data_IF_004359569870
#
_entry.id   IF_004359569870
#
_cell.length_a   1.000
_cell.length_b   1.000
_cell.length_c   1.000
_cell.angle_alpha   90.00
_cell.angle_beta   90.00
_cell.angle_gamma   90.00
#
_symmetry.space_group_name_H-M   'P 1'
#
loop_
_entity.id
_entity.type
_entity.pdbx_description
1 polymer ?
#
# COMPACT_ATOMS: atom_id res chain seq x y z
N UNK A 1 7.92 -42.44 -0.94
CA UNK A 1 9.04 -41.82 -1.53
C UNK A 1 9.35 -42.95 -2.66
N UNK A 2 9.99 -42.64 -3.90
CA UNK A 2 10.41 -43.42 -4.48
C UNK A 2 11.78 -43.20 -4.71
N UNK A 3 12.88 -44.09 -4.81
CA UNK A 3 14.53 -44.15 -4.84
C UNK A 3 14.65 -44.22 -6.40
N UNK A 4 15.84 -42.84 -6.70
CA UNK A 4 15.57 -42.82 -7.89
C UNK A 4 17.62 -42.58 -8.25
N UNK A 5 17.82 -43.37 -9.34
CA UNK A 5 19.69 -43.00 -9.48
C UNK A 5 19.74 -42.21 -10.71
N UNK A 6 20.54 -41.27 -10.30
CA UNK A 6 20.88 -40.59 -12.19
C UNK A 6 22.37 -40.30 -12.11
N UNK A 7 22.81 -40.56 -13.38
CA UNK A 7 24.05 -40.33 -13.66
C UNK A 7 24.61 -38.84 -13.89
N UNK A 8 25.96 -38.46 -13.14
CA UNK A 8 25.89 -36.95 -13.45
C UNK A 8 27.66 -36.74 -13.47
N UNK A 9 28.00 -35.78 -14.52
CA UNK A 9 29.49 -36.00 -13.81
C UNK A 9 29.93 -35.71 -12.45
N UNK A 10 30.98 -36.07 -12.55
CA UNK A 10 31.70 -36.35 -11.11
C UNK A 10 32.14 -34.97 -10.77
N UNK A 11 32.91 -33.47 -11.60
CA UNK A 11 32.84 -32.71 -11.25
C UNK A 11 31.55 -31.33 -10.90
N UNK A 12 30.10 -32.37 -11.33
CA UNK A 12 28.97 -31.31 -10.92
C UNK A 12 28.92 -32.02 -9.69
N UNK A 13 28.95 -33.40 -9.23
CA UNK A 13 28.74 -33.63 -7.93
C UNK A 13 28.98 -33.55 -7.09
N UNK A 14 30.78 -33.06 -7.40
CA UNK A 14 31.62 -32.19 -5.83
C UNK A 14 31.21 -31.26 -5.99
N UNK A 15 31.15 -29.76 -7.20
CA UNK A 15 29.67 -28.57 -6.63
C UNK A 15 28.67 -28.84 -6.13
N UNK A 16 28.07 -29.75 -6.54
CA UNK A 16 26.95 -30.22 -5.45
C UNK A 16 26.44 -30.14 -4.24
N UNK A 17 27.74 -31.03 -3.65
CA UNK A 17 28.22 -31.16 -2.26
C UNK A 17 28.26 -30.33 -1.79
N UNK A 18 29.09 -29.43 -2.34
CA UNK A 18 29.55 -28.14 -1.82
C UNK A 18 28.45 -26.76 -1.26
N UNK A 19 27.76 -26.90 -2.37
CA UNK A 19 26.21 -25.81 -2.22
C UNK A 19 25.41 -26.38 -1.63
N UNK A 20 25.39 -27.77 -1.20
CA UNK A 20 24.15 -28.38 -0.40
C UNK A 20 25.00 -28.14 1.26
N UNK A 21 26.56 -28.12 1.29
CA UNK A 21 26.79 -28.07 2.46
C UNK A 21 26.94 -26.15 3.16
N UNK A 22 26.73 -25.95 2.13
CA UNK A 22 26.66 -24.32 2.23
C UNK A 22 25.12 -24.23 2.81
N UNK A 23 24.46 -24.39 2.38
CA UNK A 23 22.97 -24.83 3.37
C UNK A 23 22.46 -25.49 4.26
N UNK A 24 23.64 -26.28 4.61
CA UNK A 24 23.50 -26.81 6.10
C UNK A 24 22.23 -28.59 5.46
N UNK A 25 22.23 -28.65 4.18
CA UNK A 25 21.63 -29.74 3.49
C UNK A 25 21.75 -30.99 3.33
N UNK A 26 21.49 -31.80 3.05
CA UNK A 26 21.95 -33.49 2.44
C UNK A 26 21.48 -33.10 0.92
N UNK A 27 22.63 -33.86 0.03
CA UNK A 27 22.60 -33.69 -1.17
C UNK A 27 21.33 -34.26 -1.95
N UNK A 28 20.70 -35.06 -1.62
CA UNK A 28 19.44 -35.70 -1.65
C UNK A 28 18.54 -34.57 -1.49
N UNK A 29 18.26 -34.07 -0.30
CA UNK A 29 17.36 -32.67 0.23
C UNK A 29 17.47 -31.46 -0.86
N UNK A 30 18.88 -31.02 -1.38
CA UNK A 30 19.26 -29.80 -1.96
C UNK A 30 18.87 -30.23 -3.31
N UNK A 31 19.12 -31.29 -3.71
CA UNK A 31 18.68 -31.95 -5.25
C UNK A 31 17.06 -31.92 -5.65
N UNK A 32 16.40 -32.76 -4.35
CA UNK A 32 15.01 -32.34 -4.76
C UNK A 32 14.31 -30.89 -4.01
N UNK A 33 14.85 -30.18 -3.73
CA UNK A 33 14.20 -28.52 -3.49
C UNK A 33 14.63 -28.02 -5.01
N UNK A 34 16.09 -28.05 -5.65
CA UNK A 34 16.33 -27.83 -7.26
C UNK A 34 15.34 -28.26 -7.88
N UNK A 35 15.11 -29.85 -8.23
CA UNK A 35 14.18 -30.33 -8.88
C UNK A 35 12.35 -29.22 -8.67
N UNK A 36 12.09 -29.13 -7.74
CA UNK A 36 10.66 -28.99 -6.86
C UNK A 36 10.51 -26.64 -7.29
N UNK A 37 11.69 -26.32 -7.52
CA UNK A 37 11.95 -25.32 -7.94
C UNK A 37 11.61 -24.92 -9.53
N UNK A 38 12.52 -26.24 -9.92
CA UNK A 38 12.45 -25.87 -11.40
C UNK A 38 11.22 -26.59 -12.01
N UNK A 39 10.84 -26.92 -11.64
CA UNK A 39 9.63 -27.86 -12.17
C UNK A 39 8.22 -27.39 -11.66
N UNK A 40 8.00 -25.88 -10.55
CA UNK A 40 6.99 -25.72 -10.47
C UNK A 40 6.98 -24.59 -11.36
N UNK A 41 6.48 -24.64 -12.60
CA UNK A 41 6.37 -24.05 -13.30
C UNK A 41 5.09 -22.49 -12.87
N UNK A 42 5.46 -21.23 -13.12
CA UNK A 42 5.49 -20.12 -12.81
C UNK A 42 3.80 -19.86 -13.08
N UNK A 43 3.42 -21.04 -14.20
CA UNK A 43 1.65 -21.01 -15.31
C UNK A 43 1.17 -21.57 -14.28
N UNK A 44 1.22 -22.82 -13.03
CA UNK A 44 0.65 -22.96 -12.10
C UNK A 44 -0.28 -22.12 -11.22
N UNK A 45 0.62 -21.36 -10.79
CA UNK A 45 0.33 -19.84 -10.29
C UNK A 45 -0.69 -19.20 -10.45
N UNK A 46 -0.34 -18.57 -11.61
CA UNK A 46 -1.27 -17.59 -12.23
C UNK A 46 -2.49 -17.95 -13.08
N UNK A 47 -1.93 -19.85 -14.30
CA UNK A 47 -3.59 -20.03 -14.40
C UNK A 47 -4.42 -20.37 -12.97
N UNK A 48 -3.64 -21.11 -11.70
CA UNK A 48 -4.55 -21.42 -10.54
C UNK A 48 -5.11 -19.77 -9.89
N UNK A 49 -4.87 -18.58 -10.11
CA UNK A 49 -5.60 -17.56 -10.00
C UNK A 49 -6.56 -17.23 -10.89
N UNK A 50 -6.12 -17.27 -11.63
CA UNK A 50 -6.95 -16.88 -13.02
C UNK A 50 -8.19 -17.75 -13.10
N UNK A 51 -8.07 -19.53 -12.91
CA UNK A 51 -9.00 -20.05 -12.32
C UNK A 51 -9.90 -19.76 -11.49
N UNK A 52 -9.16 -19.26 -9.99
CA UNK A 52 -9.59 -19.18 -8.82
C UNK A 52 -10.87 -17.98 -9.20
N UNK A 53 -10.23 -16.79 -9.98
CA UNK A 53 -11.30 -15.81 -10.84
C UNK A 53 -12.22 -15.93 -11.44
N UNK A 54 -12.12 -17.09 -12.52
CA UNK A 54 -13.15 -17.41 -13.13
C UNK A 54 -14.23 -18.53 -12.47
N UNK A 55 -13.76 -18.84 -11.38
CA UNK A 55 -14.45 -19.45 -10.63
C UNK A 55 -15.93 -19.24 -10.09
N UNK A 56 -17.42 -19.94 -10.21
CA UNK A 56 -18.66 -18.80 -9.59
C UNK A 56 -18.26 -18.08 -8.27
N UNK A 57 -18.47 -16.62 -8.43
CA UNK A 57 -18.26 -16.07 -7.03
C UNK A 57 -18.79 -16.44 -5.48
N UNK A 58 -18.36 -16.60 -4.82
CA UNK A 58 -19.21 -17.17 -3.26
C UNK A 58 -20.33 -16.67 -2.92
N UNK A 59 -21.25 -18.03 -3.25
CA UNK A 59 -22.33 -18.00 -3.35
C UNK A 59 -23.02 -16.52 -1.88
N UNK A 60 -23.54 -15.65 -1.89
CA UNK A 60 -23.96 -14.85 -1.12
C UNK A 60 -23.33 -13.39 -0.70
N UNK A 61 -21.97 -13.74 -1.48
CA UNK A 61 -20.65 -12.11 -0.92
C UNK A 61 -21.03 -11.75 -2.25
N UNK A 62 -21.13 -12.71 -3.54
CA UNK A 62 -21.06 -12.31 -4.77
C UNK A 62 -22.40 -11.50 -5.23
N UNK A 63 -23.72 -11.58 -4.66
CA UNK A 63 -24.82 -11.01 -5.07
C UNK A 63 -24.91 -9.70 -4.64
N UNK A 64 -24.01 -9.43 -3.31
CA UNK A 64 -24.16 -8.42 -3.06
C UNK A 64 -23.21 -7.35 -2.41
N UNK A 65 -21.98 -7.56 -3.68
CA UNK A 65 -20.91 -6.67 -3.51
C UNK A 65 -21.23 -5.17 -3.99
N UNK A 66 -21.21 -4.53 -3.03
CA UNK A 66 -21.35 -2.64 -3.63
C UNK A 66 -20.67 -2.78 -4.97
N UNK A 67 -21.00 -2.04 -5.86
CA UNK A 67 -20.19 -1.54 -7.09
C UNK A 67 -19.45 -1.14 -6.71
N UNK A 68 -18.22 -0.35 -7.84
CA UNK A 68 -17.23 0.00 -7.55
C UNK A 68 -17.77 1.80 -7.06
N UNK A 69 -19.00 2.10 -7.29
CA UNK A 69 -19.23 3.79 -8.09
C UNK A 69 -20.06 3.60 -6.53
N UNK A 70 -20.40 2.70 -5.81
CA UNK A 70 -21.09 2.83 -4.27
C UNK A 70 -20.00 3.11 -3.30
N UNK A 71 -18.94 2.11 -3.59
CA UNK A 71 -18.10 2.21 -2.68
C UNK A 71 -17.44 3.41 -2.36
N UNK A 72 -17.01 3.98 -3.45
CA UNK A 72 -17.14 6.37 -3.59
C UNK A 72 -17.75 6.52 -3.12
N UNK A 73 -19.13 6.50 -2.87
CA UNK A 73 -19.95 7.31 -2.72
C UNK A 73 -19.91 7.12 -0.97
N UNK A 74 -19.51 6.00 -0.40
CA UNK A 74 -19.93 5.55 0.70
C UNK A 74 -18.50 6.41 1.40
N UNK A 75 -17.72 6.24 1.00
CA UNK A 75 -15.92 6.37 1.33
C UNK A 75 -16.32 7.97 1.21
N UNK A 76 -16.90 8.86 0.28
CA UNK A 76 -17.30 10.61 0.01
C UNK A 76 -18.16 10.93 1.19
N UNK A 77 -18.92 10.14 1.57
CA UNK A 77 -20.13 10.56 2.59
C UNK A 77 -19.69 10.40 3.77
N UNK A 78 -18.94 9.27 4.13
CA UNK A 78 -17.79 8.76 5.49
C UNK A 78 -16.57 10.35 5.58
N UNK A 79 -16.18 10.87 4.60
CA UNK A 79 -15.63 11.78 4.49
C UNK A 79 -15.66 12.94 4.99
N UNK A 80 -17.02 13.48 4.02
CA UNK A 80 -17.92 14.41 4.69
C UNK A 80 -18.23 14.98 6.20
N UNK A 81 -18.79 13.20 6.31
CA UNK A 81 -19.21 13.42 8.19
C UNK A 81 -17.82 13.46 9.03
N UNK A 82 -16.97 12.82 8.62
CA UNK A 82 -15.43 13.13 9.65
C UNK A 82 -15.26 14.50 8.94
N UNK A 83 -15.13 15.78 7.92
CA UNK A 83 -15.54 17.21 8.48
C UNK A 83 -16.10 17.38 9.07
N UNK A 84 -17.83 17.47 8.65
CA UNK A 84 -18.71 18.15 9.31
C UNK A 84 -18.41 18.05 10.87
N UNK A 85 -17.98 16.37 11.36
CA UNK A 85 -17.19 16.74 12.99
C UNK A 85 -16.61 17.75 13.42
N UNK A 86 -15.87 18.10 12.34
CA UNK A 86 -15.01 19.04 12.63
C UNK A 86 -15.10 20.80 12.47
N UNK A 87 -16.59 20.68 11.98
CA UNK A 87 -16.77 22.02 12.65
C UNK A 87 -16.12 22.30 13.78
N UNK A 88 -15.54 23.24 14.03
CA UNK A 88 -14.70 24.19 14.98
C UNK A 88 -16.23 24.43 16.32
N UNK A 89 -15.49 24.48 16.91
CA UNK A 89 -15.72 24.89 18.71
C UNK A 89 -16.15 26.44 18.01
N UNK A 90 -17.70 26.90 18.70
CA UNK A 90 -17.63 28.03 18.11
C UNK A 90 -17.16 28.76 19.33
N UNK A 91 -16.05 29.24 19.71
CA UNK A 91 -14.87 30.03 20.36
C UNK A 91 -16.31 30.98 21.30
N UNK A 92 -15.62 31.42 22.66
CA UNK A 92 -16.60 31.77 23.37
C UNK A 92 -16.89 33.32 22.76
N UNK A 93 -17.96 33.93 22.53
CA UNK A 93 -18.34 34.83 21.90
C UNK A 93 -16.96 36.11 22.68
N UNK A 94 -17.09 36.65 22.14
CA UNK A 94 -16.11 38.35 22.17
C UNK A 94 -17.20 39.33 22.33
N UNK A 95 -17.88 39.38 23.45
CA UNK A 95 -19.14 40.41 23.55
C UNK A 95 -18.26 41.01 25.26
N UNK A 96 -17.17 41.27 24.57
CA UNK A 96 -16.75 42.42 25.83
C UNK A 96 -15.46 43.22 25.91
N UNK A 97 -15.31 43.84 24.69
CA UNK A 97 -13.88 44.44 24.05
C UNK A 97 -14.16 45.75 23.66
N UNK A 98 -15.49 46.63 23.25
CA UNK A 98 -15.76 47.66 23.15
C UNK A 98 -15.90 48.76 24.39
N UNK A 99 -15.05 48.14 25.58
CA UNK A 99 -14.95 49.97 26.68
C UNK A 99 -13.52 49.73 26.54
N UNK A 100 -12.38 50.11 26.69
CA UNK A 100 -11.20 50.90 26.90
C UNK A 100 -10.29 50.76 26.07
N UNK A 101 -10.19 51.63 25.44
CA UNK A 101 -9.15 52.59 25.03
C UNK A 101 -9.19 54.21 24.73
N UNK A 102 -8.99 54.44 26.35
CA UNK A 102 -8.17 55.60 26.67
C UNK A 102 -7.02 55.82 26.11
N UNK A 103 -6.64 56.81 25.46
CA UNK A 103 -5.72 57.35 24.34
C UNK A 103 -4.33 57.53 24.74
N UNK A 104 -3.59 57.13 24.03
CA UNK A 104 -1.88 57.51 24.19
C UNK A 104 -1.70 57.31 22.39
N UNK A 105 -0.98 58.03 21.98
CA UNK A 105 -0.54 58.37 20.56
C UNK A 105 0.90 58.04 20.39
N UNK A 106 0.87 57.46 18.70
CA UNK A 106 2.01 56.74 18.15
C UNK A 106 2.09 57.22 16.79
N UNK A 107 2.90 57.69 16.46
CA UNK A 107 2.67 58.56 14.50
C UNK A 107 2.97 57.75 13.53
N UNK A 108 2.43 57.88 12.55
CA UNK A 108 2.55 57.16 11.49
C UNK A 108 3.82 56.71 10.38
N UNK A 109 4.31 55.58 10.55
CA UNK A 109 5.55 55.16 9.92
C UNK A 109 4.84 55.05 8.45
N UNK A 110 5.23 55.29 7.27
CA UNK A 110 5.35 54.82 5.87
C UNK A 110 6.53 53.70 5.63
N UNK A 111 6.08 52.82 4.21
CA UNK A 111 7.22 51.98 3.50
C UNK A 111 6.70 50.79 3.72
N UNK A 112 6.27 49.84 2.78
CA UNK A 112 6.25 50.02 1.16
C UNK A 112 6.16 49.08 0.44
N UNK A 113 5.75 48.73 -0.91
CA UNK A 113 5.61 48.18 -1.98
C UNK A 113 6.39 46.53 -1.92
N UNK A 114 5.57 46.03 -2.32
CA UNK A 114 6.11 45.31 -3.87
C UNK A 114 5.48 44.24 -4.08
N UNK A 115 4.29 43.94 -4.76
CA UNK A 115 3.52 43.00 -6.13
C UNK A 115 4.19 41.86 -6.88
N UNK A 116 3.86 40.38 -6.76
CA UNK A 116 4.25 39.58 -7.26
C UNK A 116 3.06 38.99 -7.50
N UNK A 117 2.66 38.62 -8.72
CA UNK A 117 1.69 37.83 -9.67
C UNK A 117 2.20 36.51 -9.93
N UNK A 118 1.38 35.32 -9.79
CA UNK A 118 1.77 33.92 -10.06
C UNK A 118 1.86 33.67 -11.19
N UNK A 119 3.06 32.93 -11.62
CA UNK A 119 3.81 31.96 -12.87
C UNK A 119 3.24 30.66 -12.98
N UNK A 120 2.27 29.71 -13.05
CA UNK A 120 1.93 28.45 -13.78
C UNK A 120 2.77 28.24 -14.47
N UNK A 121 3.06 26.71 -14.24
CA UNK A 121 3.99 26.17 -15.18
C UNK A 121 2.97 24.90 -16.16
N UNK A 122 3.29 24.80 -17.39
CA UNK A 122 3.45 23.85 -18.37
C UNK A 122 4.38 22.91 -18.34
#
# INVERSE_FOLDING_TARGET
MKNVTITLPDDLVARARVEAAKQSKSLSRFVAELVEERCTTPDDAAAALIRFMKGPGFPGIAKNLPTREELYAEREEELVRRYESHRLRDGPGRDAEANDRGGVAGEPEHDGNAGSEPTKPE
#
